data_IF_669743006878
#
_entry.id   IF_669743006878
#
_cell.length_a   1.000
_cell.length_b   1.000
_cell.length_c   1.000
_cell.angle_alpha   90.00
_cell.angle_beta   90.00
_cell.angle_gamma   90.00
#
_symmetry.space_group_name_H-M   'P 1'
#
loop_
_entity.id
_entity.type
_entity.pdbx_description
1 polymer ?
#
# COMPACT_ATOMS: atom_id res chain seq x y z
N UNK A 1 55.40 -14.38 -47.31
CA UNK A 1 54.46 -13.59 -48.82
C UNK A 1 53.96 -14.76 -49.50
N UNK A 2 52.81 -14.57 -49.99
CA UNK A 2 51.35 -13.52 -50.37
C UNK A 2 50.81 -13.85 -49.39
N UNK A 3 49.36 -13.68 -48.99
CA UNK A 3 48.55 -12.32 -49.90
C UNK A 3 47.71 -11.55 -48.89
N UNK A 4 47.17 -10.56 -49.73
CA UNK A 4 45.86 -9.82 -48.93
C UNK A 4 44.27 -10.73 -49.51
N UNK A 5 43.41 -9.92 -49.04
CA UNK A 5 42.32 -9.02 -49.58
C UNK A 5 41.78 -8.31 -48.44
N UNK A 6 42.24 -6.83 -47.65
CA UNK A 6 41.84 -5.96 -48.55
C UNK A 6 40.48 -5.94 -48.42
N UNK A 7 39.65 -4.72 -48.02
CA UNK A 7 38.36 -4.29 -48.23
C UNK A 7 37.80 -3.88 -49.34
N UNK A 8 36.34 -4.61 -49.66
CA UNK A 8 36.07 -3.28 -49.94
C UNK A 8 33.76 -3.76 -49.60
N UNK A 9 33.27 -2.67 -49.56
CA UNK A 9 32.16 -2.75 -49.84
C UNK A 9 30.80 -3.48 -49.06
N UNK A 10 30.20 -3.10 -48.07
CA UNK A 10 28.63 -3.33 -47.87
C UNK A 10 28.51 -3.41 -46.81
N UNK A 11 28.67 -2.72 -45.64
CA UNK A 11 28.13 -2.38 -44.05
C UNK A 11 27.36 -0.91 -44.55
N UNK A 12 26.04 -1.42 -44.75
CA UNK A 12 25.30 -0.19 -44.95
C UNK A 12 24.74 -0.11 -43.68
N UNK A 13 24.66 1.45 -43.48
CA UNK A 13 24.60 2.02 -42.30
C UNK A 13 22.67 0.97 -41.43
N UNK A 14 22.66 0.42 -40.45
CA UNK A 14 21.94 0.02 -40.20
C UNK A 14 21.01 0.87 -39.62
N UNK A 15 19.71 1.33 -39.59
CA UNK A 15 19.27 2.94 -38.36
C UNK A 15 18.77 2.11 -37.52
N UNK A 16 20.10 1.40 -37.09
CA UNK A 16 19.28 0.93 -34.98
C UNK A 16 18.48 2.01 -34.01
N UNK A 17 18.62 3.12 -34.54
CA UNK A 17 17.92 4.60 -33.59
C UNK A 17 16.81 5.32 -33.48
N UNK A 18 15.62 4.38 -34.71
CA UNK A 18 14.00 5.31 -34.34
C UNK A 18 13.45 4.34 -34.29
N UNK A 19 13.23 2.72 -33.56
CA UNK A 19 11.96 1.98 -33.73
C UNK A 19 11.46 2.38 -32.42
N UNK A 20 10.37 3.03 -31.84
CA UNK A 20 9.05 2.95 -30.86
C UNK A 20 9.65 2.15 -29.32
N UNK A 21 9.71 3.24 -29.06
CA UNK A 21 9.33 3.11 -27.57
C UNK A 21 8.06 2.78 -27.27
N UNK A 22 7.84 1.49 -26.97
CA UNK A 22 6.35 1.02 -26.81
C UNK A 22 6.08 1.54 -25.54
N UNK A 23 5.19 2.25 -25.59
CA UNK A 23 4.59 2.84 -23.73
C UNK A 23 3.63 1.79 -23.48
N UNK A 24 4.04 0.95 -22.70
CA UNK A 24 3.47 -0.32 -21.47
C UNK A 24 2.62 0.74 -20.67
N UNK A 25 1.29 1.17 -20.96
CA UNK A 25 0.30 1.56 -20.16
C UNK A 25 0.31 0.50 -19.61
N UNK A 26 0.44 0.61 -18.39
CA UNK A 26 0.13 -0.28 -16.94
C UNK A 26 -1.16 -1.18 -16.87
N UNK A 27 -1.70 -1.95 -16.86
CA UNK A 27 -3.05 -2.40 -16.99
C UNK A 27 -3.84 -1.90 -15.57
N UNK A 28 -3.42 -2.16 -14.18
CA UNK A 28 -3.83 -0.87 -13.20
C UNK A 28 -4.82 0.49 -13.54
N UNK A 29 -3.75 0.88 -14.94
CA UNK A 29 -3.84 2.38 -14.90
C UNK A 29 -5.09 2.82 -16.26
N UNK A 30 -4.59 1.61 -17.00
CA UNK A 30 -5.83 1.53 -18.17
C UNK A 30 -7.50 1.17 -17.29
N UNK A 31 -7.31 -0.01 -16.56
CA UNK A 31 -8.23 -0.04 -15.55
C UNK A 31 -8.93 0.69 -14.39
N UNK A 32 -8.33 1.47 -14.27
CA UNK A 32 -8.56 2.82 -13.18
C UNK A 32 -8.97 3.61 -14.30
N UNK A 33 -8.61 4.16 -15.40
CA UNK A 33 -9.32 5.02 -16.28
C UNK A 33 -10.69 4.47 -16.99
N UNK A 34 -10.53 3.45 -17.02
CA UNK A 34 -12.25 2.46 -17.64
C UNK A 34 -13.31 2.55 -16.77
N UNK A 35 -12.75 1.88 -15.16
CA UNK A 35 -13.59 2.67 -13.67
C UNK A 35 -13.76 4.06 -14.13
N UNK A 36 -13.13 5.05 -14.13
CA UNK A 36 -13.83 6.00 -14.00
C UNK A 36 -14.68 6.83 -15.18
N UNK A 37 -14.11 6.67 -16.12
CA UNK A 37 -14.82 6.78 -17.55
C UNK A 37 -16.53 5.85 -17.57
N UNK A 38 -16.73 4.95 -16.89
CA UNK A 38 -17.80 4.05 -16.94
C UNK A 38 -18.44 4.26 -15.44
N UNK A 39 -18.18 5.18 -14.24
CA UNK A 39 -18.33 5.55 -13.46
C UNK A 39 -18.99 6.74 -13.48
N UNK A 40 -18.35 7.75 -14.15
CA UNK A 40 -19.06 9.21 -14.53
C UNK A 40 -20.61 9.16 -14.57
N UNK A 41 -20.93 8.42 -15.91
CA UNK A 41 -22.27 8.54 -16.40
C UNK A 41 -23.25 7.43 -15.56
N UNK A 42 -22.53 6.64 -14.71
CA UNK A 42 -23.09 5.47 -14.45
C UNK A 42 -23.60 6.25 -12.99
N UNK A 43 -23.28 7.20 -12.34
CA UNK A 43 -22.93 7.61 -10.95
C UNK A 43 -24.00 9.19 -11.19
N UNK A 44 -23.55 9.92 -11.96
CA UNK A 44 -23.81 10.98 -12.41
C UNK A 44 -23.13 12.27 -11.34
N UNK A 45 -21.94 12.12 -10.96
CA UNK A 45 -20.98 12.35 -9.80
C UNK A 45 -20.19 13.62 -11.32
N UNK A 46 -19.91 14.91 -10.62
CA UNK A 46 -19.08 15.27 -11.13
C UNK A 46 -17.37 15.50 -11.05
N UNK A 47 -16.77 15.92 -11.82
CA UNK A 47 -15.28 15.59 -11.66
C UNK A 47 -14.70 16.42 -10.69
N UNK A 48 -15.26 16.83 -10.51
CA UNK A 48 -14.97 17.90 -8.71
C UNK A 48 -14.45 16.35 -7.58
N UNK A 49 -16.17 16.00 -6.89
CA UNK A 49 -16.91 14.80 -6.14
C UNK A 49 -15.08 13.60 -6.69
N UNK A 50 -14.84 13.29 -8.07
CA UNK A 50 -14.17 12.63 -8.16
C UNK A 50 -12.57 12.87 -7.20
N UNK A 51 -12.03 13.98 -8.06
CA UNK A 51 -11.08 14.81 -7.31
C UNK A 51 -10.91 14.17 -6.06
N UNK A 52 -11.68 14.97 -5.74
CA UNK A 52 -11.94 15.02 -3.84
C UNK A 52 -11.40 13.38 -3.35
N UNK A 53 -12.33 12.43 -3.75
CA UNK A 53 -12.40 11.11 -3.47
C UNK A 53 -10.91 10.56 -3.71
N UNK A 54 -10.61 10.89 -4.96
CA UNK A 54 -8.78 11.06 -4.92
C UNK A 54 -8.09 11.15 -4.13
N UNK A 55 -7.81 12.56 -3.80
CA UNK A 55 -7.04 13.74 -2.91
C UNK A 55 -7.43 12.21 -2.07
N UNK A 56 -8.90 12.61 -0.87
CA UNK A 56 -9.01 11.38 0.61
C UNK A 56 -8.27 10.12 0.27
N UNK A 57 -8.42 9.41 -0.95
CA UNK A 57 -7.41 7.89 -0.30
C UNK A 57 -5.93 8.13 -0.42
N UNK A 58 -5.39 9.26 -1.72
CA UNK A 58 -3.88 9.57 -1.44
C UNK A 58 -3.89 10.28 -0.25
N UNK A 59 -4.34 11.25 0.75
CA UNK A 59 -3.82 11.05 2.21
C UNK A 59 -4.11 10.66 2.85
N UNK A 60 -5.33 9.70 3.01
CA UNK A 60 -5.21 8.02 3.89
C UNK A 60 -3.61 7.42 3.40
N UNK A 61 -3.70 6.99 2.30
CA UNK A 61 -2.42 6.17 1.94
C UNK A 61 -1.40 6.71 2.08
N UNK A 62 -0.87 7.94 2.44
CA UNK A 62 0.55 8.48 2.56
C UNK A 62 0.50 8.96 3.92
N UNK A 63 -0.66 8.73 4.99
CA UNK A 63 -0.91 8.33 6.40
C UNK A 63 0.06 7.56 6.88
N UNK A 64 -0.98 6.32 6.24
CA UNK A 64 -0.45 4.72 5.90
C UNK A 64 0.61 4.96 6.29
N UNK A 65 2.12 4.94 4.85
CA UNK A 65 2.90 5.11 4.67
C UNK A 65 3.72 5.43 5.40
N UNK A 66 3.50 7.27 6.16
CA UNK A 66 4.20 7.72 7.50
C UNK A 66 4.30 6.88 8.70
N UNK A 67 2.85 6.23 9.36
CA UNK A 67 2.92 5.16 10.22
C UNK A 67 3.71 4.35 10.19
N UNK A 68 3.85 3.60 8.37
CA UNK A 68 4.36 2.55 8.77
C UNK A 68 5.95 2.30 8.67
N UNK A 69 6.75 3.60 8.39
CA UNK A 69 8.07 3.69 8.68
C UNK A 69 8.44 3.13 10.05
N UNK A 70 7.50 2.74 11.96
CA UNK A 70 8.05 2.84 12.53
C UNK A 70 7.80 1.18 12.43
N UNK A 71 7.05 0.25 12.47
CA UNK A 71 6.99 -0.75 12.11
C UNK A 71 8.66 -1.45 11.05
N UNK A 72 8.21 -1.03 10.26
CA UNK A 72 9.29 -1.47 8.98
C UNK A 72 10.77 -1.22 9.83
N UNK A 73 11.05 -0.28 9.99
CA UNK A 73 12.63 0.15 10.72
C UNK A 73 12.46 -0.90 12.45
N UNK A 74 11.39 -1.39 12.60
CA UNK A 74 11.28 -2.33 13.56
C UNK A 74 11.41 -3.64 13.45
N UNK A 75 11.67 -3.92 11.84
CA UNK A 75 12.11 -5.36 11.41
C UNK A 75 10.49 -6.30 11.83
N UNK A 76 9.28 -5.38 11.91
CA UNK A 76 8.29 -6.50 11.92
C UNK A 76 7.60 -6.07 10.59
N UNK A 77 7.14 -6.98 9.96
CA UNK A 77 6.21 -7.54 8.50
C UNK A 77 4.79 -6.46 8.69
N UNK A 78 4.73 -5.48 7.67
CA UNK A 78 3.67 -4.28 7.39
C UNK A 78 2.38 -5.31 7.27
N UNK A 79 2.23 -5.98 7.02
CA UNK A 79 1.06 -7.27 6.88
C UNK A 79 0.70 -7.51 8.58
N UNK A 80 1.23 -7.72 9.29
CA UNK A 80 0.78 -7.56 10.60
C UNK A 80 0.73 -6.82 11.70
N UNK A 81 1.61 -5.86 11.65
CA UNK A 81 1.41 -4.19 12.85
C UNK A 81 -0.03 -3.52 12.41
N UNK A 82 -0.53 -3.70 11.08
CA UNK A 82 -1.59 -3.51 10.71
C UNK A 82 -3.01 -4.16 11.05
N UNK A 83 -3.10 -4.99 11.27
CA UNK A 83 -3.83 -6.18 11.26
C UNK A 83 -3.66 -6.12 12.81
N UNK A 84 -3.47 -6.71 13.55
CA UNK A 84 -3.29 -6.35 15.03
C UNK A 84 -3.79 -4.96 15.59
N UNK A 85 -3.22 -3.75 14.97
CA UNK A 85 -3.90 -2.75 15.23
C UNK A 85 -5.33 -2.40 14.89
N UNK A 86 -5.91 -3.20 13.62
CA UNK A 86 -7.18 -3.42 13.56
C UNK A 86 -8.14 -4.06 14.50
N UNK A 87 -7.70 -4.68 14.81
CA UNK A 87 -8.33 -5.86 15.73
C UNK A 87 -8.83 -5.30 17.13
N UNK A 88 -7.62 -4.45 17.91
CA UNK A 88 -7.77 -4.24 18.77
C UNK A 88 -8.63 -3.15 18.65
N UNK A 89 -8.75 -1.88 17.54
CA UNK A 89 -9.82 -1.14 17.54
C UNK A 89 -11.26 -2.00 17.41
N UNK A 90 -11.58 -2.62 16.63
CA UNK A 90 -12.68 -3.49 16.26
C UNK A 90 -13.06 -3.98 17.57
N UNK A 91 -12.54 -4.44 18.58
CA UNK A 91 -12.37 -5.05 20.09
C UNK A 91 -13.21 -3.77 20.30
N UNK A 92 -12.17 -2.74 20.60
CA UNK A 92 -12.79 -1.34 21.50
C UNK A 92 -14.06 -0.68 21.02
N UNK A 93 -14.36 -1.02 19.23
CA UNK A 93 -15.52 -0.75 19.09
C UNK A 93 -16.84 -1.15 19.26
N UNK A 94 -16.48 -2.55 19.53
CA UNK A 94 -17.53 -3.39 20.62
C UNK A 94 -17.41 -3.40 21.74
N UNK A 95 -16.97 -3.18 22.63
CA UNK A 95 -17.22 -2.55 23.94
C UNK A 95 -17.90 -1.12 24.07
N UNK A 96 -17.36 -0.14 23.60
CA UNK A 96 -18.15 1.29 23.21
C UNK A 96 -19.86 1.01 22.79
N UNK A 97 -19.91 0.21 21.85
CA UNK A 97 -21.28 -0.25 20.81
C UNK A 97 -22.04 -1.08 22.44
N UNK A 98 -21.48 -1.91 23.36
CA UNK A 98 -21.96 -2.85 23.86
C UNK A 98 -22.74 -1.69 25.28
N UNK A 99 -21.91 -0.59 25.56
CA UNK A 99 -22.02 0.15 26.43
C UNK A 99 -22.94 1.40 25.90
N UNK A 100 -24.06 1.26 25.36
CA UNK A 100 -24.98 2.32 24.48
C UNK A 100 -23.98 3.65 24.10
N UNK A 101 -22.98 3.88 24.08
CA UNK A 101 -22.49 5.39 24.06
C UNK A 101 -22.52 5.45 22.33
N UNK A 102 -23.32 6.47 22.02
CA UNK A 102 -23.38 6.70 20.92
C UNK A 102 -22.69 7.96 20.24
N UNK A 103 -23.06 8.15 18.59
CA UNK A 103 -22.06 9.48 18.18
C UNK A 103 -20.43 9.31 18.26
N UNK A 104 -19.95 10.75 18.58
CA UNK A 104 -18.94 11.44 18.18
C UNK A 104 -18.43 10.82 19.90
N UNK A 105 -18.95 10.63 21.14
CA UNK A 105 -18.61 10.44 22.26
C UNK A 105 -17.86 8.92 22.26
N UNK A 106 -18.65 8.24 21.45
CA UNK A 106 -18.27 6.83 21.72
C UNK A 106 -17.00 6.44 20.13
N UNK A 107 -16.85 7.11 19.53
CA UNK A 107 -15.78 7.25 18.67
C UNK A 107 -14.41 7.65 19.91
N UNK A 108 -14.45 8.69 20.57
CA UNK A 108 -13.63 9.52 21.16
C UNK A 108 -13.18 8.44 22.44
N UNK A 109 -14.08 7.40 22.84
CA UNK A 109 -13.97 6.27 23.71
C UNK A 109 -13.42 5.30 23.31
N UNK A 110 -14.01 4.73 22.10
CA UNK A 110 -13.34 3.70 21.41
C UNK A 110 -11.77 4.11 20.91
N UNK A 111 -11.57 5.30 20.49
CA UNK A 111 -9.69 5.95 20.04
C UNK A 111 -9.00 5.76 21.68
N UNK A 112 -9.43 5.82 22.91
CA UNK A 112 -8.86 6.03 24.22
C UNK A 112 -8.69 4.44 24.29
N UNK A 113 -9.92 3.84 24.33
CA UNK A 113 -9.97 2.38 25.07
C UNK A 113 -8.83 0.96 23.40
N UNK A 114 -8.88 1.85 22.42
CA UNK A 114 -8.13 1.22 21.74
C UNK A 114 -6.66 1.46 21.41
N UNK A 115 -5.89 2.28 21.76
CA UNK A 115 -4.53 3.01 22.00
C UNK A 115 -4.31 2.03 23.12
N UNK A 116 -4.30 2.18 24.33
CA UNK A 116 -3.58 1.34 25.11
C UNK A 116 -3.75 -0.22 24.97
N UNK A 117 -4.96 -1.40 24.31
CA UNK A 117 -5.19 -2.37 23.83
C UNK A 117 -3.57 -2.45 22.94
N UNK A 118 -3.79 -1.70 21.26
CA UNK A 118 -2.83 -1.56 20.59
C UNK A 118 -1.25 -1.52 21.15
N UNK A 119 -1.06 -0.51 22.01
CA UNK A 119 0.34 -0.65 22.44
C UNK A 119 0.92 -1.93 23.25
N UNK A 120 -0.29 -2.53 24.33
CA UNK A 120 0.03 -3.53 24.83
C UNK A 120 0.24 -4.88 23.99
N UNK A 121 -0.66 -5.03 22.79
CA UNK A 121 -0.46 -6.08 21.95
C UNK A 121 0.55 -6.50 21.31
N UNK A 122 0.49 -4.63 20.45
CA UNK A 122 1.95 -4.10 19.80
C UNK A 122 3.61 -4.72 20.30
N UNK A 123 3.01 -4.50 21.63
CA UNK A 123 4.52 -4.55 22.34
C UNK A 123 4.67 -5.98 22.80
N UNK A 124 3.69 -7.05 22.93
CA UNK A 124 3.89 -8.20 22.96
C UNK A 124 4.54 -9.17 22.03
N UNK A 125 3.75 -8.55 20.34
CA UNK A 125 4.25 -8.90 18.99
C UNK A 125 5.82 -8.58 18.81
N UNK A 126 6.33 -7.43 19.37
CA UNK A 126 7.12 -6.86 19.26
C UNK A 126 8.53 -7.73 20.18
N UNK A 127 7.99 -8.45 21.33
CA UNK A 127 9.17 -9.24 21.89
C UNK A 127 9.12 -10.56 21.16
N UNK A 128 7.37 -11.04 20.54
CA UNK A 128 7.90 -12.30 20.05
C UNK A 128 8.99 -12.08 18.65
N UNK A 129 9.11 -11.35 17.71
CA UNK A 129 9.56 -11.17 16.69
C UNK A 129 11.13 -11.18 17.13
N UNK A 130 11.55 -10.20 18.38
CA UNK A 130 12.82 -9.83 18.43
C UNK A 130 12.76 -11.51 18.96
N UNK A 131 12.53 -12.30 19.44
CA UNK A 131 12.99 -13.88 19.71
C UNK A 131 12.69 -14.72 18.05
N UNK A 132 12.26 -14.40 17.21
CA UNK A 132 12.36 -14.73 16.20
C UNK A 132 13.04 -14.51 15.06
N UNK A 133 14.28 -13.73 15.59
CA UNK A 133 14.93 -12.96 14.59
C UNK A 133 15.21 -14.30 13.29
N UNK A 134 15.35 -13.73 11.98
CA UNK A 134 15.70 -14.50 10.58
C UNK A 134 14.52 -15.10 10.42
N UNK A 135 13.04 -15.57 11.47
CA UNK A 135 12.21 -15.83 10.89
C UNK A 135 11.11 -15.42 11.16
N UNK A 136 11.11 -13.75 11.30
CA UNK A 136 10.30 -12.83 11.20
C UNK A 136 8.77 -12.74 10.43
N UNK A 137 9.01 -13.01 9.33
CA UNK A 137 7.93 -13.16 8.27
C UNK A 137 7.11 -13.99 8.89
N UNK A 138 7.70 -15.53 8.74
CA UNK A 138 6.72 -16.72 9.29
C UNK A 138 6.19 -16.86 10.32
N UNK A 139 6.93 -16.29 11.75
CA UNK A 139 6.06 -16.15 12.93
C UNK A 139 5.20 -15.23 13.03
N UNK A 140 5.19 -14.49 12.12
CA UNK A 140 3.94 -14.01 11.37
C UNK A 140 2.58 -13.93 11.29
N UNK A 141 2.60 -15.07 10.38
CA UNK A 141 1.19 -16.06 10.20
C UNK A 141 1.22 -16.82 10.86
N UNK A 142 1.77 -16.56 12.43
CA UNK A 142 0.69 -17.46 13.83
C UNK A 142 0.76 -16.63 14.57
N UNK A 143 0.60 -15.24 14.66
CA UNK A 143 0.38 -14.65 15.47
C UNK A 143 -0.32 -13.77 15.62
#
# INVERSE_FOLDING_TARGET
MPNKNAASSSTSLQPQTLEKRRFRINPVVLMFIVLCAAGIPATGLSLTWLAEELITRMARNSFLVLSLLIPVSAGMGLNFSIVLGAMAAQAAIIAVIHWHIDGVGGLLVAAILSTPLAIVLGYLVGQLFNKAKGREMITGMIA
#
